data_IF_846042735176
#
_entry.id   IF_846042735176
#
_cell.length_a   1.000
_cell.length_b   1.000
_cell.length_c   1.000
_cell.angle_alpha   90.00
_cell.angle_beta   90.00
_cell.angle_gamma   90.00
#
_symmetry.space_group_name_H-M   'P 1'
#
loop_
_entity.id
_entity.type
_entity.pdbx_description
1 polymer ?
#
# COMPACT_ATOMS: atom_id res chain seq x y z
N UNK A 1 -17.85 -39.87 -4.94
CA UNK A 1 -18.07 -39.51 -3.11
C UNK A 1 -17.20 -38.11 -3.21
N UNK A 2 -17.96 -37.13 -3.27
CA UNK A 2 -17.56 -35.31 -3.14
C UNK A 2 -17.86 -35.21 -1.61
N UNK A 3 -17.21 -34.08 -1.23
CA UNK A 3 -17.43 -33.56 -0.01
C UNK A 3 -16.01 -32.69 -0.05
N UNK A 4 -15.69 -31.82 -1.20
CA UNK A 4 -15.32 -30.84 -1.55
C UNK A 4 -16.01 -29.42 -0.37
N UNK A 5 -14.99 -28.76 0.71
CA UNK A 5 -15.33 -28.54 1.86
C UNK A 5 -16.28 -26.97 1.48
N UNK A 6 -17.71 -26.84 1.43
CA UNK A 6 -18.08 -25.62 1.71
C UNK A 6 -17.94 -25.06 2.68
N UNK A 7 -17.63 -24.93 3.62
CA UNK A 7 -16.46 -24.71 5.05
C UNK A 7 -14.61 -23.71 4.79
N UNK A 8 -14.37 -24.50 3.78
CA UNK A 8 -13.54 -23.56 3.35
C UNK A 8 -13.60 -22.30 2.76
N UNK A 9 -14.35 -21.87 1.58
CA UNK A 9 -15.03 -21.24 0.97
C UNK A 9 -15.76 -20.07 2.02
N UNK A 10 -16.59 -20.61 2.79
CA UNK A 10 -17.20 -19.58 3.96
C UNK A 10 -15.65 -19.05 5.00
N UNK A 11 -14.90 -19.63 4.93
CA UNK A 11 -13.97 -19.16 5.78
C UNK A 11 -13.17 -17.93 4.72
N UNK A 12 -12.95 -18.27 3.82
CA UNK A 12 -12.21 -17.11 2.76
C UNK A 12 -13.60 -16.00 2.64
N UNK A 13 -14.89 -15.57 3.19
CA UNK A 13 -15.61 -14.94 2.34
C UNK A 13 -15.51 -14.11 3.75
N UNK A 14 -15.73 -14.12 4.68
CA UNK A 14 -15.82 -13.78 6.34
C UNK A 14 -14.71 -12.61 6.41
N UNK A 15 -13.66 -12.71 5.62
CA UNK A 15 -12.78 -11.39 5.93
C UNK A 15 -12.79 -10.29 5.01
N UNK A 16 -14.41 -10.12 4.68
CA UNK A 16 -14.14 -8.65 3.70
C UNK A 16 -14.36 -7.86 4.33
N UNK A 17 -14.90 -7.19 5.54
CA UNK A 17 -14.45 -6.26 6.00
C UNK A 17 -13.11 -5.89 7.23
N UNK A 18 -12.24 -7.27 6.93
CA UNK A 18 -10.85 -6.92 7.16
C UNK A 18 -10.24 -6.79 6.28
N UNK A 19 -10.50 -6.21 4.83
CA UNK A 19 -9.65 -6.26 3.93
C UNK A 19 -8.94 -4.98 3.55
N UNK A 20 -10.35 -3.96 4.46
CA UNK A 20 -9.70 -2.50 4.29
C UNK A 20 -8.12 -2.26 6.03
N UNK A 21 -8.93 -2.75 6.73
CA UNK A 21 -8.25 -2.34 7.87
C UNK A 21 -6.59 -3.29 7.85
N UNK A 22 -6.59 -4.70 6.53
CA UNK A 22 -5.10 -5.20 6.41
C UNK A 22 -4.33 -4.34 5.61
N UNK A 23 -5.74 -3.67 4.64
CA UNK A 23 -4.52 -2.91 3.53
C UNK A 23 -4.02 -2.11 4.09
N UNK A 24 -4.66 -1.05 5.09
CA UNK A 24 -4.05 0.09 5.43
C UNK A 24 -2.80 -0.11 6.66
N UNK A 25 -2.63 -0.93 6.92
CA UNK A 25 -1.96 -1.81 7.81
C UNK A 25 -0.70 -2.49 7.26
N UNK A 26 -0.73 -2.91 5.86
CA UNK A 26 0.25 -3.27 4.60
C UNK A 26 0.76 -2.34 4.25
N UNK A 27 -0.25 -1.06 4.01
CA UNK A 27 0.80 0.16 3.50
C UNK A 27 1.43 0.67 4.56
N UNK A 28 1.11 1.33 5.84
CA UNK A 28 1.81 1.73 7.02
C UNK A 28 3.32 0.84 7.54
N UNK A 29 2.91 -0.65 6.94
CA UNK A 29 4.15 -1.49 7.15
C UNK A 29 5.34 -0.79 5.94
N UNK A 30 4.60 -0.74 4.90
CA UNK A 30 5.47 -0.31 3.55
C UNK A 30 6.32 1.31 3.83
N UNK A 31 5.41 2.15 4.38
CA UNK A 31 5.82 3.08 4.68
C UNK A 31 7.70 3.15 5.79
N UNK A 32 7.11 1.96 6.88
CA UNK A 32 8.15 1.93 8.03
C UNK A 32 9.56 1.28 7.09
N UNK A 33 9.02 0.42 6.25
CA UNK A 33 9.86 -0.44 5.67
C UNK A 33 11.15 0.46 4.70
N UNK A 34 10.15 1.80 3.98
CA UNK A 34 10.64 2.34 3.16
C UNK A 34 11.53 3.63 3.93
N UNK A 35 11.25 3.92 5.04
CA UNK A 35 11.76 5.28 5.67
C UNK A 35 13.06 4.56 6.50
N UNK A 36 12.72 3.03 6.82
CA UNK A 36 13.86 2.40 7.56
C UNK A 36 15.29 2.50 6.33
N UNK A 37 14.93 2.68 5.21
CA UNK A 37 16.06 2.41 4.09
C UNK A 37 16.96 3.47 4.25
N UNK A 38 16.36 4.62 4.96
CA UNK A 38 17.50 5.56 5.41
C UNK A 38 18.45 5.38 6.84
N UNK A 39 18.06 4.18 7.23
CA UNK A 39 18.07 3.68 8.80
C UNK A 39 16.97 4.51 9.61
N UNK A 40 16.95 3.67 10.90
CA UNK A 40 15.39 3.84 11.63
C UNK A 40 16.09 4.89 12.28
N UNK A 41 17.00 5.33 12.91
CA UNK A 41 17.12 6.82 13.60
C UNK A 41 16.32 7.53 12.90
N UNK A 42 16.64 7.82 11.14
CA UNK A 42 15.99 8.71 10.56
C UNK A 42 14.44 8.58 10.35
N UNK A 43 13.77 7.16 10.18
CA UNK A 43 12.51 6.94 10.12
C UNK A 43 11.77 7.66 11.23
N UNK A 44 12.59 7.65 12.37
CA UNK A 44 11.95 8.12 13.59
C UNK A 44 11.85 9.48 13.23
N UNK A 45 13.11 9.95 13.05
CA UNK A 45 13.28 11.43 13.25
C UNK A 45 11.77 12.41 12.15
N UNK A 46 11.81 11.49 10.70
CA UNK A 46 10.97 11.87 9.77
C UNK A 46 9.43 11.61 10.10
N UNK A 47 9.46 10.85 11.14
CA UNK A 47 7.95 10.68 11.94
C UNK A 47 7.53 11.65 12.66
N UNK A 48 8.60 11.80 13.65
CA UNK A 48 8.62 13.19 14.72
C UNK A 48 7.98 14.75 14.11
N UNK A 49 8.97 15.10 12.83
CA UNK A 49 8.91 16.01 11.98
C UNK A 49 7.43 16.14 11.44
N UNK A 50 6.65 15.01 10.93
CA UNK A 50 5.66 14.39 10.11
C UNK A 50 4.47 15.06 11.71
N UNK A 51 4.87 14.31 12.61
CA UNK A 51 3.75 14.60 13.45
C UNK A 51 3.54 16.53 14.42
N UNK A 52 4.71 16.75 14.27
CA UNK A 52 4.98 17.83 14.67
C UNK A 52 4.82 19.53 13.64
N UNK A 53 5.11 19.24 12.53
CA UNK A 53 5.03 20.06 11.84
C UNK A 53 4.06 20.00 10.93
N UNK A 54 3.56 19.01 10.64
CA UNK A 54 2.45 18.35 9.36
C UNK A 54 1.45 17.87 10.26
N UNK A 55 1.39 17.62 11.32
CA UNK A 55 0.35 16.72 12.16
C UNK A 55 -0.37 16.08 11.74
N UNK A 56 0.57 15.01 11.28
CA UNK A 56 0.13 13.66 10.34
C UNK A 56 1.15 12.54 11.49
N UNK A 57 0.03 11.96 12.13
CA UNK A 57 0.61 11.14 13.34
C UNK A 57 0.75 9.53 11.92
N UNK A 58 1.94 8.67 12.39
CA UNK A 58 1.89 7.39 11.60
C UNK A 58 0.41 6.76 11.04
N UNK A 59 -0.22 6.49 12.08
CA UNK A 59 -1.73 5.73 11.93
C UNK A 59 -2.14 6.82 11.13
N UNK A 60 -2.40 7.68 11.06
CA UNK A 60 -3.48 8.58 10.06
C UNK A 60 -2.40 8.85 8.51
N UNK A 61 -1.32 7.95 8.19
CA UNK A 61 -1.43 8.55 6.56
C UNK A 61 -2.06 7.58 5.81
N UNK A 62 -2.76 6.34 6.11
CA UNK A 62 -3.67 5.90 4.95
C UNK A 62 -4.82 6.86 4.76
N UNK A 63 -5.33 7.66 5.91
CA UNK A 63 -6.56 8.16 5.39
C UNK A 63 -6.41 10.06 5.13
N UNK A 64 -4.47 10.06 5.48
CA UNK A 64 -4.13 11.16 4.85
C UNK A 64 -3.15 10.97 3.90
N UNK A 65 -3.63 10.33 3.01
CA UNK A 65 -2.15 9.96 1.95
C UNK A 65 -1.50 10.78 1.42
N UNK A 66 -2.37 11.90 0.51
CA UNK A 66 -2.05 12.69 -0.22
C UNK A 66 -1.28 14.12 1.03
N UNK A 67 -1.83 14.51 2.10
CA UNK A 67 -0.96 14.91 2.99
C UNK A 67 0.67 14.58 3.22
N UNK A 68 0.32 13.47 3.64
CA UNK A 68 1.43 12.75 3.53
C UNK A 68 2.57 12.69 2.79
N UNK A 69 2.52 12.47 1.06
CA UNK A 69 3.18 12.71 0.26
C UNK A 69 3.51 14.60 -0.17
N UNK A 70 2.79 15.36 0.46
CA UNK A 70 2.90 16.65 0.28
C UNK A 70 4.09 17.05 1.29
N UNK A 71 3.80 16.46 2.81
CA UNK A 71 4.55 16.46 3.84
C UNK A 71 5.93 15.89 3.22
N UNK A 72 6.27 14.92 3.04
CA UNK A 72 7.43 14.07 2.24
C UNK A 72 8.32 15.23 1.54
N UNK A 73 7.42 15.51 0.48
CA UNK A 73 7.85 16.63 -0.90
C UNK A 73 8.71 17.74 0.31
N UNK A 74 8.23 18.31 1.03
CA UNK A 74 8.50 19.64 1.71
C UNK A 74 9.75 18.96 2.80
N UNK A 75 9.62 17.95 2.72
CA UNK A 75 11.17 17.42 3.72
C UNK A 75 12.21 17.45 3.08
N UNK A 76 12.25 16.48 1.50
CA UNK A 76 13.21 15.70 0.72
C UNK A 76 13.60 16.40 -0.47
N UNK A 77 12.35 17.25 -0.80
CA UNK A 77 12.41 18.39 -2.35
C UNK A 77 11.60 16.87 -3.55
N UNK A 78 12.86 17.16 -4.28
CA UNK A 78 13.09 16.54 -5.41
C UNK A 78 13.24 14.41 -5.06
N UNK A 79 13.74 14.45 -4.05
CA UNK A 79 14.08 13.15 -3.07
C UNK A 79 13.13 12.85 -2.69
N UNK A 80 11.98 13.02 -2.46
CA UNK A 80 10.80 12.33 -2.13
C UNK A 80 10.08 11.13 -3.49
N UNK A 81 10.57 11.65 -4.42
CA UNK A 81 9.92 10.50 -5.53
C UNK A 81 10.49 9.13 -5.42
N UNK A 82 11.73 9.06 -4.44
CA UNK A 82 12.24 7.96 -4.20
C UNK A 82 11.84 7.23 -3.50
N UNK A 83 11.28 8.33 -2.39
CA UNK A 83 10.67 7.30 -1.38
C UNK A 83 9.34 6.70 -1.57
N UNK A 84 8.51 7.84 -2.07
CA UNK A 84 7.20 7.00 -2.50
C UNK A 84 7.89 5.97 -3.87
N UNK A 85 8.79 5.75 -4.51
CA UNK A 85 9.05 4.82 -5.25
C UNK A 85 9.25 3.18 -4.51
N UNK A 86 10.19 3.71 -3.37
CA UNK A 86 10.14 2.73 -2.48
C UNK A 86 8.87 2.10 -1.26
N UNK A 87 8.39 2.88 -1.26
CA UNK A 87 6.67 2.79 -0.76
C UNK A 87 5.87 1.80 -1.27
N UNK A 88 6.27 2.22 -2.70
CA UNK A 88 5.08 1.49 -3.51
C UNK A 88 6.03 0.11 -3.89
N UNK A 89 7.37 -0.57 -3.90
CA UNK A 89 7.78 -1.79 -3.96
C UNK A 89 8.00 -2.87 -2.68
N UNK A 90 7.67 -1.78 -1.51
CA UNK A 90 7.42 -2.53 -0.43
C UNK A 90 5.94 -3.12 -0.31
N UNK A 91 5.23 -1.96 -0.83
CA UNK A 91 3.28 -2.46 -1.11
C UNK A 91 3.49 -3.20 -1.60
N UNK A 92 4.18 -3.34 -2.53
CA UNK A 92 3.77 -4.52 -4.02
C UNK A 92 3.92 -6.11 -3.62
N UNK A 93 4.97 -5.97 -2.56
CA UNK A 93 5.67 -7.72 -2.25
C UNK A 93 4.80 -8.08 -1.00
N UNK A 94 4.20 -6.97 -0.63
CA UNK A 94 3.16 -7.37 0.44
C UNK A 94 1.81 -7.89 0.51
N UNK A 95 1.29 -6.80 -0.89
CA UNK A 95 0.23 -7.22 -1.76
C UNK A 95 -0.21 -8.55 -2.45
N UNK A 96 1.52 -8.70 -3.09
CA UNK A 96 1.49 -9.53 -4.09
C UNK A 96 1.81 -9.66 -5.65
N UNK A 97 1.68 -10.48 -6.37
CA UNK A 97 2.03 -9.68 -8.26
C UNK A 97 0.02 -9.51 -8.80
N UNK A 98 0.15 -8.28 -9.05
CA UNK A 98 -0.96 -7.92 -10.00
C UNK A 98 -0.32 -7.40 -11.45
N UNK A 99 -1.20 -8.22 -12.16
CA UNK A 99 -1.19 -7.75 -13.85
C UNK A 99 -1.06 -6.78 -14.05
N UNK A 100 -1.85 -5.33 -13.49
CA UNK A 100 -2.10 -4.27 -14.20
C UNK A 100 -1.38 -2.96 -13.16
N UNK A 101 -0.30 -2.70 -13.66
CA UNK A 101 0.19 -1.25 -13.92
C UNK A 101 -0.08 -0.23 -14.47
N UNK A 102 -0.79 1.09 -13.95
CA UNK A 102 -0.84 1.80 -14.80
C UNK A 102 1.00 2.38 -15.55
N UNK A 103 0.47 2.36 -17.14
CA UNK A 103 2.14 2.49 -17.89
C UNK A 103 1.36 3.98 -17.69
N UNK A 104 2.60 4.73 -17.50
CA UNK A 104 2.84 6.60 -17.57
C UNK A 104 4.57 6.42 -16.66
N UNK A 105 5.13 7.38 -17.17
CA UNK A 105 6.56 8.06 -16.60
C UNK A 105 6.32 8.78 -14.69
N UNK A 106 5.12 9.10 -14.59
CA UNK A 106 4.96 9.76 -13.48
C UNK A 106 4.01 9.26 -12.31
N UNK A 107 3.88 7.93 -12.51
CA UNK A 107 3.18 7.07 -11.41
C UNK A 107 3.16 7.75 -10.06
N UNK A 108 2.16 8.38 -9.19
CA UNK A 108 2.26 9.00 -8.09
C UNK A 108 2.12 8.01 -7.22
N UNK A 109 2.57 7.98 -5.62
CA UNK A 109 2.26 7.18 -4.81
C UNK A 109 0.94 6.97 -4.74
N UNK A 110 -0.31 8.36 -4.48
CA UNK A 110 -1.57 8.34 -4.18
C UNK A 110 -2.27 7.30 -5.51
N UNK A 111 -1.60 7.63 -6.79
CA UNK A 111 -2.96 7.08 -7.99
C UNK A 111 -1.96 5.55 -7.77
N UNK A 112 -1.02 4.82 -7.37
CA UNK A 112 -0.87 3.68 -7.19
C UNK A 112 -1.93 3.26 -6.17
N UNK A 113 -1.79 3.77 -4.81
CA UNK A 113 -2.72 3.13 -3.63
C UNK A 113 -4.15 3.26 -4.26
N UNK A 114 -4.51 4.25 -4.92
CA UNK A 114 -6.09 4.23 -5.51
C UNK A 114 -6.47 2.95 -6.71
N UNK A 115 -5.63 2.58 -7.56
CA UNK A 115 -5.25 1.62 -8.38
C UNK A 115 -5.23 0.10 -7.40
N UNK A 116 -4.38 0.14 -6.27
CA UNK A 116 -4.75 -1.00 -5.66
C UNK A 116 -5.55 -1.24 -5.26
N UNK A 117 -6.53 -0.22 -4.58
CA UNK A 117 -7.47 -0.47 -3.65
C UNK A 117 -8.56 -0.53 -4.37
N UNK A 118 -9.09 -0.17 -5.54
CA UNK A 118 -9.78 -0.49 -6.77
C UNK A 118 -9.63 -2.35 -7.36
N UNK A 119 -8.38 -2.69 -6.79
CA UNK A 119 -8.32 -4.20 -7.41
C UNK A 119 -8.52 -5.21 -6.65
N UNK A 120 -8.24 -4.95 -5.50
CA UNK A 120 -8.86 -4.88 -4.46
C UNK A 120 -10.97 -5.22 -3.96
N UNK A 121 -11.15 -4.97 -4.35
CA UNK A 121 -12.91 -4.27 -4.79
C UNK A 121 -12.91 -4.64 -5.91
N UNK A 122 -11.83 -5.29 -7.17
CA UNK A 122 -12.94 -6.26 -7.92
C UNK A 122 -12.77 -7.20 -7.29
N UNK A 123 -13.94 -8.40 -7.58
CA UNK A 123 -13.93 -9.46 -7.45
C UNK A 123 -13.11 -10.38 -8.44
N UNK A 124 -11.87 -11.19 -7.91
CA UNK A 124 -10.79 -11.40 -8.78
C UNK A 124 -11.68 -12.35 -10.13
N UNK A 125 -11.89 -11.98 -11.08
CA UNK A 125 -12.65 -12.79 -12.19
C UNK A 125 -10.89 -14.18 -12.75
N UNK A 126 -11.23 -15.15 -12.65
CA UNK A 126 -10.11 -16.16 -13.12
C UNK A 126 -10.22 -15.61 -14.24
N UNK A 127 -8.84 -15.07 -14.75
CA UNK A 127 -8.00 -15.35 -16.11
C UNK A 127 -7.66 -16.56 -16.55
N UNK A 128 -9.04 -17.34 -17.18
CA UNK A 128 -8.71 -18.29 -17.76
C UNK A 128 -7.43 -18.13 -18.65
N UNK A 129 -6.04 -18.98 -17.95
CA UNK A 129 -5.08 -18.88 -18.93
C UNK A 129 -5.76 -20.21 -19.92
N UNK A 130 -5.92 -19.92 -21.26
CA UNK A 130 -6.15 -20.88 -22.43
C UNK A 130 -4.66 -21.24 -22.59
N UNK A 131 -4.48 -22.36 -21.99
CA UNK A 131 -3.56 -23.50 -22.55
C UNK A 131 -4.53 -24.00 -23.78
N UNK A 132 -3.53 -23.30 -24.89
CA UNK A 132 -3.47 -23.92 -26.25
C UNK A 132 -3.11 -25.53 -26.25
#
# INVERSE_FOLDING_TARGET
MYAVNEKIYFYSLKNLDVLEDNFDNLLLEAVDEALSTLGDSCKHAIYFHLEKTFKIERQHIPSKLEEFVNAIEQIFGIGAKIIEIQIMKFLRRKIGEFKYFPKGEDLTLVQYVAAVKKLERCPKVKLKTKTS
#
